data_IF_433111638976
#
_entry.id   IF_433111638976
#
_cell.length_a   1.000
_cell.length_b   1.000
_cell.length_c   1.000
_cell.angle_alpha   90.00
_cell.angle_beta   90.00
_cell.angle_gamma   90.00
#
_symmetry.space_group_name_H-M   'P 1'
#
loop_
_entity.id
_entity.type
_entity.pdbx_description
1 polymer ?
#
# COMPACT_ATOMS: atom_id res chain seq x y z
N UNK A 1 -2.82 24.65 14.05
CA UNK A 1 -2.68 22.77 14.51
C UNK A 1 -2.37 23.19 15.89
N UNK A 2 -1.45 24.30 16.64
CA UNK A 2 -0.93 24.49 18.17
C UNK A 2 -1.81 24.36 19.04
N UNK A 3 -3.01 25.29 18.73
CA UNK A 3 -4.56 25.87 19.25
C UNK A 3 -4.80 24.60 19.90
N UNK A 4 -5.73 23.40 19.42
CA UNK A 4 -6.46 22.63 20.34
C UNK A 4 -5.39 21.62 21.48
N UNK A 5 -4.22 21.23 20.54
CA UNK A 5 -3.31 20.82 21.29
C UNK A 5 -2.67 21.99 22.99
N UNK A 6 -2.27 23.21 22.60
CA UNK A 6 -2.45 24.22 23.86
C UNK A 6 -3.53 24.41 24.95
N UNK A 7 -4.44 24.05 24.58
CA UNK A 7 -5.70 24.24 25.51
C UNK A 7 -6.33 22.96 26.05
N UNK A 8 -5.76 21.82 25.55
CA UNK A 8 -5.91 20.04 26.40
C UNK A 8 -4.84 20.25 26.80
N UNK A 9 -3.55 20.20 26.33
CA UNK A 9 -2.60 20.14 27.47
C UNK A 9 -2.16 18.40 27.44
N UNK A 10 -2.56 17.47 26.52
CA UNK A 10 -2.28 16.44 26.37
C UNK A 10 -0.76 15.92 26.72
N UNK A 11 -0.41 14.91 26.61
CA UNK A 11 1.05 14.24 26.95
C UNK A 11 1.51 13.87 25.64
N UNK A 12 2.15 14.35 24.86
CA UNK A 12 2.73 14.45 23.31
C UNK A 12 3.64 13.36 23.69
N UNK A 13 4.24 12.76 24.79
CA UNK A 13 5.32 11.99 24.83
C UNK A 13 5.25 10.79 25.12
N UNK A 14 3.94 10.30 25.52
CA UNK A 14 3.56 9.43 25.31
C UNK A 14 2.12 9.03 24.45
N UNK A 15 1.50 10.14 24.46
CA UNK A 15 0.60 9.85 23.28
C UNK A 15 0.22 10.83 22.22
N UNK A 16 1.47 10.46 21.82
CA UNK A 16 1.83 12.04 20.45
C UNK A 16 0.55 11.97 19.31
N UNK A 17 -0.28 11.28 19.49
CA UNK A 17 -1.81 10.94 18.35
C UNK A 17 -2.33 12.08 18.93
N UNK A 18 -2.47 12.24 20.11
CA UNK A 18 -3.66 12.94 20.78
C UNK A 18 -3.35 14.17 20.42
N UNK A 19 -2.44 14.90 20.53
CA UNK A 19 -1.95 15.94 19.99
C UNK A 19 -2.04 16.01 18.56
N UNK A 20 -0.82 15.73 17.84
CA UNK A 20 -0.62 16.00 16.57
C UNK A 20 -1.70 15.09 15.87
N UNK A 21 -2.30 14.30 15.84
CA UNK A 21 -2.81 13.29 15.40
C UNK A 21 -4.35 14.04 14.88
N UNK A 22 -5.15 14.64 16.17
CA UNK A 22 -6.56 14.73 16.16
C UNK A 22 -6.14 16.40 15.54
N UNK A 23 -5.51 17.16 15.95
CA UNK A 23 -5.02 18.38 14.90
C UNK A 23 -4.91 18.27 13.55
N UNK A 24 -3.94 17.26 12.85
CA UNK A 24 -4.20 16.77 11.69
C UNK A 24 -5.41 16.22 11.04
N UNK A 25 -6.29 15.88 11.59
CA UNK A 25 -7.79 15.51 11.24
C UNK A 25 -8.80 16.82 11.44
N UNK A 26 -8.67 17.75 12.33
CA UNK A 26 -9.44 19.03 12.09
C UNK A 26 -8.33 19.97 11.24
N UNK A 27 -7.15 20.36 11.13
CA UNK A 27 -6.59 20.49 9.74
C UNK A 27 -6.79 20.03 8.08
N UNK A 28 -7.39 18.71 8.20
CA UNK A 28 -7.88 18.13 7.28
C UNK A 28 -9.22 18.85 6.88
N UNK A 29 -10.29 18.23 7.84
CA UNK A 29 -11.35 18.89 7.24
C UNK A 29 -11.38 20.21 7.11
N UNK A 30 -10.74 21.02 7.85
CA UNK A 30 -11.07 22.51 7.57
C UNK A 30 -10.23 22.86 6.10
N UNK A 31 -9.53 22.03 6.01
CA UNK A 31 -8.81 22.74 4.24
C UNK A 31 -9.61 22.13 3.21
N UNK A 32 -10.18 20.78 3.37
CA UNK A 32 -11.73 20.76 3.00
C UNK A 32 -12.74 21.38 2.51
N UNK A 33 -13.43 22.11 3.85
CA UNK A 33 -14.42 23.03 3.16
C UNK A 33 -14.24 24.15 3.28
N UNK A 34 -12.99 24.43 3.35
CA UNK A 34 -11.96 25.90 3.30
C UNK A 34 -11.57 26.38 1.70
N UNK A 35 -10.61 25.18 1.49
CA UNK A 35 -9.95 24.84 -0.01
C UNK A 35 -10.43 23.59 -0.89
N UNK A 36 -11.52 23.44 -0.97
CA UNK A 36 -12.18 22.33 -1.87
C UNK A 36 -11.23 21.79 -3.23
N UNK A 37 -10.40 22.32 -4.00
CA UNK A 37 -10.05 22.33 -4.65
C UNK A 37 -8.54 22.36 -4.45
N UNK A 38 -7.74 22.39 -3.46
CA UNK A 38 -6.45 22.83 -2.88
C UNK A 38 -5.67 20.97 -2.88
N UNK A 39 -5.14 20.95 -3.40
CA UNK A 39 -3.96 19.83 -2.84
C UNK A 39 -2.64 19.79 -3.04
N UNK A 40 -2.03 19.75 -1.79
CA UNK A 40 -0.72 19.99 -1.52
C UNK A 40 0.32 19.37 -2.45
N UNK A 41 0.12 18.34 -3.01
CA UNK A 41 0.80 17.45 -3.31
C UNK A 41 0.98 17.90 -5.46
N UNK A 42 -0.60 18.21 -5.82
CA UNK A 42 -0.58 18.16 -7.21
C UNK A 42 -1.28 19.86 -7.79
N UNK A 43 -1.12 20.67 -6.74
CA UNK A 43 -1.84 22.35 -7.10
C UNK A 43 -0.63 22.97 -7.72
N UNK A 44 0.75 22.67 -7.38
CA UNK A 44 2.25 23.20 -7.79
C UNK A 44 2.46 22.70 -9.16
N UNK A 45 1.43 21.38 -9.68
CA UNK A 45 2.05 20.80 -11.35
C UNK A 45 0.78 21.39 -12.55
N UNK A 46 1.67 21.52 -13.50
CA UNK A 46 1.28 22.05 -14.42
C UNK A 46 -0.24 20.66 -14.98
N UNK A 47 -1.11 21.54 -15.60
CA UNK A 47 -2.40 20.48 -16.14
C UNK A 47 -1.76 19.55 -16.95
N UNK A 48 -1.34 19.72 -17.92
CA UNK A 48 -0.91 18.77 -18.98
C UNK A 48 0.45 17.61 -17.85
N UNK A 49 1.20 17.71 -16.87
CA UNK A 49 1.79 17.01 -16.09
C UNK A 49 0.35 15.95 -14.87
N UNK A 50 -0.33 16.84 -14.70
CA UNK A 50 -1.29 16.28 -13.96
C UNK A 50 -2.44 14.93 -14.53
N UNK A 51 -2.80 15.51 -16.03
CA UNK A 51 -3.34 14.20 -16.55
C UNK A 51 -2.81 13.25 -17.31
N UNK A 52 -0.92 13.63 -17.74
CA UNK A 52 -0.43 12.58 -18.08
C UNK A 52 -0.33 11.47 -16.81
N UNK A 53 -0.28 12.04 -15.54
CA UNK A 53 0.65 10.98 -14.37
C UNK A 53 -1.10 10.78 -13.89
N UNK A 54 -2.28 11.22 -14.51
CA UNK A 54 -3.57 10.86 -13.70
C UNK A 54 -3.59 10.92 -12.66
N UNK A 55 -3.71 12.86 -12.40
CA UNK A 55 -3.22 13.16 -11.07
C UNK A 55 -4.85 13.95 -10.86
N UNK A 56 -6.07 14.08 -11.69
CA UNK A 56 -7.01 14.42 -11.47
C UNK A 56 -7.83 14.32 -10.32
N UNK A 57 -7.88 13.01 -10.49
CA UNK A 57 -8.75 12.77 -10.00
C UNK A 57 -8.37 12.56 -8.94
N UNK A 58 -7.52 13.75 -8.16
CA UNK A 58 -6.73 12.96 -6.35
C UNK A 58 -6.90 14.74 -5.76
N UNK A 59 -7.76 14.90 -6.32
CA UNK A 59 -8.28 16.24 -5.77
C UNK A 59 -8.89 16.15 -4.37
N UNK A 60 -8.75 16.46 -3.26
CA UNK A 60 -9.48 17.04 -1.74
C UNK A 60 -9.24 15.73 -0.94
N UNK A 61 -7.93 14.79 -0.68
CA UNK A 61 -7.76 13.74 -0.04
C UNK A 61 -6.38 13.97 0.07
N UNK A 62 -6.22 13.53 1.44
CA UNK A 62 -4.63 13.52 2.35
C UNK A 62 -3.80 12.06 1.52
N UNK A 63 -4.01 12.14 -0.40
CA UNK A 63 -3.37 11.37 -0.98
C UNK A 63 -2.14 10.95 -0.01
N UNK A 64 -0.70 11.57 -0.02
CA UNK A 64 0.67 12.00 0.48
C UNK A 64 0.56 11.05 2.27
N UNK A 65 -0.44 11.50 2.72
CA UNK A 65 -0.61 10.93 4.19
C UNK A 65 -0.98 9.61 4.05
N UNK A 66 -1.92 9.27 3.55
CA UNK A 66 -2.80 7.83 2.83
C UNK A 66 -1.67 7.32 1.98
N UNK A 67 -0.74 7.54 1.58
CA UNK A 67 0.17 7.15 1.03
C UNK A 67 1.60 6.50 1.85
N UNK A 68 2.28 7.15 2.88
CA UNK A 68 2.50 7.00 3.78
C UNK A 68 2.20 6.02 4.95
N UNK A 69 0.68 5.85 5.24
CA UNK A 69 0.39 5.00 5.72
C UNK A 69 0.48 3.72 5.17
N UNK A 70 0.18 3.55 3.60
CA UNK A 70 -0.63 2.17 3.16
C UNK A 70 1.14 2.00 2.40
N UNK A 71 2.15 2.71 2.65
CA UNK A 71 3.81 2.34 2.50
C UNK A 71 4.19 1.02 3.33
N UNK A 72 3.95 2.09 4.61
CA UNK A 72 4.62 1.27 6.20
C UNK A 72 3.24 -0.33 6.51
N UNK A 73 2.17 -0.09 5.86
CA UNK A 73 1.29 -1.23 6.00
C UNK A 73 1.21 -2.32 4.92
N UNK A 74 1.54 -2.25 3.49
CA UNK A 74 2.22 -3.05 2.96
C UNK A 74 3.57 -3.74 3.20
N UNK A 75 4.29 -3.15 3.49
CA UNK A 75 5.80 -3.35 3.80
C UNK A 75 6.35 -3.87 5.03
N UNK A 76 5.00 -4.14 5.80
CA UNK A 76 4.96 -4.41 7.16
C UNK A 76 5.93 -4.20 8.25
N UNK A 77 5.57 -2.63 7.57
CA UNK A 77 6.56 -1.59 8.85
C UNK A 77 5.65 -0.69 9.46
N UNK A 78 4.06 -0.54 9.42
CA UNK A 78 3.39 -0.15 10.77
C UNK A 78 3.75 -0.03 12.14
N UNK A 79 3.24 0.98 12.77
CA UNK A 79 3.53 0.60 14.01
C UNK A 79 2.12 0.74 14.97
N UNK A 80 1.98 0.66 16.25
CA UNK A 80 0.29 1.31 16.59
C UNK A 80 0.69 2.79 16.59
N UNK A 81 -0.49 3.07 16.69
CA UNK A 81 -1.20 4.89 16.59
C UNK A 81 -0.80 5.18 18.22
N UNK A 82 -1.03 4.35 18.93
CA UNK A 82 -0.79 4.54 20.50
C UNK A 82 0.74 4.00 20.76
N UNK A 83 1.79 4.77 20.90
CA UNK A 83 3.05 4.46 20.85
C UNK A 83 3.82 5.62 21.60
N UNK A 84 4.87 5.01 22.57
CA UNK A 84 5.37 6.45 22.95
C UNK A 84 6.42 7.02 21.95
N UNK A 85 6.61 8.40 21.82
CA UNK A 85 7.55 9.08 20.69
C UNK A 85 8.44 8.71 20.52
N UNK A 86 9.34 8.25 21.44
CA UNK A 86 10.48 7.55 21.27
C UNK A 86 10.88 5.96 20.89
N UNK A 87 9.86 5.42 20.83
CA UNK A 87 9.63 4.52 19.90
C UNK A 87 9.15 3.76 18.59
N UNK A 88 8.07 5.15 18.29
CA UNK A 88 8.67 4.97 16.54
C UNK A 88 9.94 5.64 15.82
N UNK A 89 9.66 4.70 13.93
CA UNK A 89 11.09 5.24 13.37
C UNK A 89 10.80 6.20 12.84
N UNK A 90 11.67 7.31 12.35
CA UNK A 90 11.14 8.99 11.94
C UNK A 90 9.65 9.14 10.62
N UNK A 91 10.40 7.95 9.69
CA UNK A 91 8.96 7.16 8.91
C UNK A 91 7.83 7.33 9.62
N UNK A 92 7.76 6.58 10.41
CA UNK A 92 6.09 6.23 11.07
C UNK A 92 5.70 7.53 12.10
N UNK A 93 6.63 8.39 12.74
CA UNK A 93 6.22 9.50 13.55
C UNK A 93 5.10 10.45 12.35
N UNK A 94 5.63 10.79 11.70
CA UNK A 94 5.26 11.29 10.41
C UNK A 94 3.99 10.52 9.57
N UNK A 95 4.11 9.58 9.25
CA UNK A 95 3.20 8.55 8.56
C UNK A 95 2.19 8.18 9.23
N UNK A 96 2.19 7.89 11.02
CA UNK A 96 1.09 7.69 11.70
C UNK A 96 0.72 8.39 13.18
N UNK A 97 1.41 8.86 13.19
CA UNK A 97 1.28 10.31 14.43
C UNK A 97 0.39 11.42 13.86
N UNK A 98 0.77 11.85 12.82
CA UNK A 98 -0.55 12.69 11.49
C UNK A 98 -1.17 12.11 10.93
N UNK A 99 -0.99 11.11 9.90
CA UNK A 99 -1.70 10.95 8.56
C UNK A 99 -2.25 9.81 8.95
N UNK A 100 -2.16 8.94 9.46
CA UNK A 100 -2.72 7.43 10.05
C UNK A 100 -3.82 8.07 11.23
N UNK A 101 -3.64 8.63 12.22
CA UNK A 101 -4.15 8.81 13.26
C UNK A 101 -5.24 9.66 12.32
N UNK A 102 -5.38 11.12 11.43
CA UNK A 102 -6.39 11.46 10.86
C UNK A 102 -7.36 11.18 9.84
N UNK A 103 -6.77 10.45 9.43
CA UNK A 103 -7.28 9.09 8.34
C UNK A 103 -8.35 8.39 9.23
N UNK A 104 -7.77 7.92 10.26
CA UNK A 104 -8.52 6.89 11.39
C UNK A 104 -10.03 7.59 11.46
N UNK A 105 -9.74 8.93 12.49
CA UNK A 105 -10.76 9.83 13.11
C UNK A 105 -11.77 10.07 11.61
N UNK A 106 -11.44 10.51 10.55
CA UNK A 106 -11.87 10.74 9.69
C UNK A 106 -13.13 9.51 9.34
N UNK A 107 -12.45 8.28 8.92
CA UNK A 107 -13.53 6.85 9.49
C UNK A 107 -14.21 6.73 10.38
N UNK A 108 -13.98 7.24 11.77
CA UNK A 108 -14.85 7.18 13.05
C UNK A 108 -16.38 8.55 12.65
N UNK A 109 -15.63 9.31 12.06
CA UNK A 109 -16.67 10.46 12.03
C UNK A 109 -17.79 10.02 10.87
N UNK A 110 -17.06 9.71 9.97
CA UNK A 110 -18.10 9.00 8.60
C UNK A 110 -18.86 8.23 9.03
N UNK A 111 -18.35 7.16 10.02
CA UNK A 111 -19.82 6.26 10.84
C UNK A 111 -20.45 6.76 11.91
N UNK A 112 -20.16 7.57 12.92
CA UNK A 112 -21.02 8.03 13.82
C UNK A 112 -22.29 9.17 13.01
N UNK A 113 -21.51 10.24 11.53
CA UNK A 113 -22.12 11.38 11.24
C UNK A 113 -21.70 12.45 11.43
N UNK A 114 -21.34 13.26 10.99
CA UNK A 114 -20.42 14.92 11.13
C UNK A 114 -20.83 15.59 12.81
N UNK A 115 -22.15 15.56 12.77
CA UNK A 115 -22.94 15.87 13.68
C UNK A 115 -22.51 15.36 15.71
N UNK A 116 -22.81 13.91 15.40
CA UNK A 116 -22.87 13.67 15.94
C UNK A 116 -21.02 13.38 16.66
N UNK A 117 -20.42 13.16 15.92
CA UNK A 117 -18.60 13.12 15.87
C UNK A 117 -18.65 14.65 16.49
N UNK A 118 -18.77 15.59 15.98
CA UNK A 118 -18.84 17.07 16.27
C UNK A 118 -19.40 17.35 17.91
N UNK A 119 -20.38 16.68 18.68
CA UNK A 119 -21.11 16.73 19.85
C UNK A 119 -20.37 15.96 20.69
N UNK A 120 -19.92 14.65 20.23
CA UNK A 120 -18.33 14.12 20.93
C UNK A 120 -17.00 15.14 21.03
N UNK A 121 -16.95 15.33 20.14
CA UNK A 121 -15.88 16.68 20.13
C UNK A 121 -16.01 17.94 21.28
N UNK A 122 -16.98 18.28 21.26
CA UNK A 122 -17.30 19.82 22.05
C UNK A 122 -17.31 19.48 23.50
N UNK A 123 -18.06 18.14 23.32
CA UNK A 123 -18.22 17.51 25.06
C UNK A 123 -16.97 17.17 25.66
N UNK A 124 -15.86 16.52 24.75
CA UNK A 124 -14.67 16.34 24.92
C UNK A 124 -13.83 17.33 25.57
N UNK A 125 -13.79 18.16 25.09
CA UNK A 125 -13.24 19.94 24.75
C UNK A 125 -13.66 20.33 26.18
N UNK A 126 -15.23 20.70 25.97
CA UNK A 126 -15.47 21.10 27.16
C UNK A 126 -15.07 21.13 28.93
N UNK A 127 -15.01 19.46 28.95
CA UNK A 127 -14.77 18.79 29.73
C UNK A 127 -13.10 18.73 29.96
N UNK A 128 -12.26 18.59 29.13
CA UNK A 128 -11.00 18.57 29.41
C UNK A 128 -10.51 19.39 29.36
N UNK A 129 -10.72 20.57 28.54
CA UNK A 129 -10.04 21.83 28.28
C UNK A 129 -9.24 22.35 29.32
N UNK A 130 -7.49 22.36 29.66
CA UNK A 130 -6.45 22.62 30.87
C UNK A 130 -6.64 21.68 31.78
N UNK A 131 -6.92 20.45 31.56
CA UNK A 131 -6.72 19.28 32.38
C UNK A 131 -5.77 18.36 32.55
N UNK A 132 -5.54 18.09 30.84
CA UNK A 132 -4.47 17.43 30.25
C UNK A 132 -5.10 15.90 30.45
N UNK A 133 -5.88 15.56 29.23
CA UNK A 133 -6.49 14.30 29.09
C UNK A 133 -5.39 13.36 28.89
N UNK A 134 -6.29 11.86 29.06
CA UNK A 134 -5.52 10.88 28.09
C UNK A 134 -6.04 9.68 28.03
N UNK A 135 -6.04 9.20 26.73
CA UNK A 135 -6.74 7.91 25.65
C UNK A 135 -7.80 7.85 26.34
N UNK A 136 -8.02 7.37 27.33
CA UNK A 136 -9.20 6.82 27.90
C UNK A 136 -10.27 8.04 28.32
N UNK A 137 -9.87 8.86 28.28
CA UNK A 137 -11.02 10.19 28.83
C UNK A 137 -11.67 10.03 27.45
N UNK A 138 -10.72 10.49 25.91
CA UNK A 138 -11.59 10.83 24.75
C UNK A 138 -12.34 9.40 24.60
N UNK A 139 -12.18 8.42 25.18
CA UNK A 139 -13.20 7.12 24.67
C UNK A 139 -14.33 7.12 25.21
N UNK A 140 -14.10 7.41 26.81
CA UNK A 140 -15.45 8.09 27.56
C UNK A 140 -16.19 8.67 27.04
N UNK A 141 -15.92 9.82 26.65
CA UNK A 141 -16.54 10.77 26.28
C UNK A 141 -16.96 10.13 24.76
N UNK A 142 -16.35 9.75 24.07
CA UNK A 142 -17.12 9.20 23.16
C UNK A 142 -17.99 8.02 22.92
N UNK A 143 -17.83 6.65 23.41
CA UNK A 143 -18.72 6.27 24.21
C UNK A 143 -20.05 6.52 25.27
N UNK A 144 -20.30 7.96 25.83
CA UNK A 144 -21.55 8.34 26.90
C UNK A 144 -21.97 9.00 25.57
N UNK A 145 -21.09 9.77 24.82
CA UNK A 145 -22.25 10.61 23.73
C UNK A 145 -22.66 9.86 22.58
N UNK A 146 -22.08 8.29 22.41
CA UNK A 146 -22.65 8.02 20.99
C UNK A 146 -23.79 6.38 21.47
N UNK A 147 -23.33 5.96 22.93
CA UNK A 147 -24.01 5.15 23.55
C UNK A 147 -23.82 4.12 22.68
N UNK A 148 -22.47 3.87 21.82
CA UNK A 148 -22.10 2.80 21.65
C UNK A 148 -20.68 2.08 21.86
N UNK A 149 -20.23 0.75 21.86
CA UNK A 149 -18.90 0.26 21.82
C UNK A 149 -18.03 0.61 20.64
N UNK A 150 -17.15 1.04 21.22
CA UNK A 150 -15.81 1.72 20.35
C UNK A 150 -14.70 1.22 20.65
N UNK A 151 -14.36 -0.10 20.97
CA UNK A 151 -13.76 -1.10 21.54
C UNK A 151 -12.67 -1.13 20.19
N UNK A 152 -13.95 -1.76 18.80
CA UNK A 152 -13.09 -1.82 17.49
C UNK A 152 -12.14 -0.45 16.95
N UNK A 153 -12.47 0.47 17.58
CA UNK A 153 -11.59 1.96 17.18
C UNK A 153 -10.37 1.98 18.95
N UNK A 154 -10.60 1.80 19.98
CA UNK A 154 -9.65 2.01 20.50
C UNK A 154 -8.41 1.22 20.70
N UNK A 155 -9.31 -0.04 21.27
CA UNK A 155 -8.37 -1.76 21.09
C UNK A 155 -7.34 -1.92 19.78
N UNK A 156 -8.38 -1.74 18.75
CA UNK A 156 -8.07 -2.26 18.13
C UNK A 156 -6.92 -1.97 16.47
N UNK A 157 -7.89 -0.37 16.23
CA UNK A 157 -7.34 0.65 15.24
C UNK A 157 -6.32 1.66 16.00
N UNK A 158 -6.46 1.72 17.34
CA UNK A 158 -5.64 2.90 17.88
C UNK A 158 -4.53 2.32 18.52
N UNK A 159 -4.52 0.60 19.46
CA UNK A 159 -3.39 0.05 19.99
C UNK A 159 -2.76 -0.65 19.38
N UNK A 160 -3.20 -1.04 17.81
CA UNK A 160 -2.67 -2.31 17.19
C UNK A 160 -2.04 -1.85 15.87
N UNK A 161 -1.12 -2.97 15.26
CA UNK A 161 -1.08 -2.58 13.65
C UNK A 161 -2.16 -3.53 12.92
N UNK A 162 -3.31 -4.41 13.53
CA UNK A 162 -4.04 -4.90 12.50
C UNK A 162 -4.78 -3.74 11.87
N UNK A 163 -5.24 -4.86 10.82
CA UNK A 163 -6.00 -3.89 9.22
C UNK A 163 -7.20 -3.93 9.80
N UNK A 164 -7.61 -3.06 8.97
CA UNK A 164 -9.19 -3.10 8.25
C UNK A 164 -9.12 -3.73 6.65
N UNK A 165 -9.69 -4.55 6.40
CA UNK A 165 -9.79 -4.95 5.18
C UNK A 165 -11.05 -5.84 5.18
N UNK A 166 -11.83 -5.41 4.09
CA UNK A 166 -13.54 -5.85 3.66
C UNK A 166 -12.90 -6.62 2.30
N UNK A 167 -13.95 -8.03 2.07
CA UNK A 167 -14.18 -8.09 0.24
C UNK A 167 -15.41 -8.24 -0.11
N UNK A 168 -15.92 -7.92 -1.31
CA UNK A 168 -17.00 -8.60 -1.31
C UNK A 168 -16.82 -10.01 -2.67
N UNK A 169 -17.28 -10.96 -1.83
CA UNK A 169 -17.06 -11.88 -2.49
C UNK A 169 -18.08 -13.05 -3.49
N UNK A 170 -19.30 -12.11 -2.89
CA UNK A 170 -20.41 -12.93 -4.06
C UNK A 170 -21.56 -12.09 -3.83
N UNK A 171 -22.35 -11.71 -4.97
CA UNK A 171 -23.93 -11.48 -4.94
C UNK A 171 -25.37 -12.13 -5.87
N UNK A 172 -25.93 -12.66 -5.09
CA UNK A 172 -27.44 -13.13 -5.25
C UNK A 172 -28.04 -12.60 -5.80
N UNK A 173 -28.76 -12.33 -7.04
CA UNK A 173 -30.28 -11.37 -7.00
C UNK A 173 -31.42 -12.04 -6.72
N UNK A 174 -31.97 -11.92 -6.27
CA UNK A 174 -33.73 -11.72 -5.52
C UNK A 174 -34.70 -10.98 -5.94
N UNK A 175 -36.00 -11.43 -6.04
CA UNK A 175 -37.06 -10.51 -7.20
C UNK A 175 -36.85 -8.58 -6.30
N UNK A 176 -36.54 -8.95 -4.99
CA UNK A 176 -36.62 -7.50 -4.65
C UNK A 176 -35.25 -6.89 -3.81
N UNK A 177 -34.38 -7.50 -4.11
CA UNK A 177 -33.11 -7.39 -2.65
C UNK A 177 -32.14 -8.35 -3.56
N UNK A 178 -30.75 -7.74 -3.68
CA UNK A 178 -29.58 -8.60 -3.59
C UNK A 178 -28.81 -8.73 -2.25
N UNK A 179 -28.61 -10.53 -2.64
CA UNK A 179 -27.84 -10.65 -1.61
C UNK A 179 -26.25 -10.89 -1.74
N UNK A 180 -25.60 -9.71 -0.80
CA UNK A 180 -24.34 -9.67 -1.06
C UNK A 180 -23.58 -10.25 0.33
N UNK A 181 -22.46 -11.02 0.24
CA UNK A 181 -21.70 -11.53 0.85
C UNK A 181 -20.27 -10.79 1.26
N UNK A 182 -20.28 -10.53 2.05
CA UNK A 182 -18.48 -9.85 2.47
C UNK A 182 -17.95 -10.47 3.17
N UNK A 183 -16.89 -10.68 3.46
CA UNK A 183 -15.57 -11.42 3.96
C UNK A 183 -14.88 -10.57 4.43
N UNK A 184 -14.63 -10.36 6.01
CA UNK A 184 -13.82 -9.42 6.85
C UNK A 184 -12.29 -10.79 6.36
N UNK A 185 -11.31 -9.45 5.69
CA UNK A 185 -9.92 -10.20 5.10
C UNK A 185 -8.86 -9.81 6.11
N UNK A 186 -9.52 -8.66 6.98
CA UNK A 186 -8.60 -7.56 7.63
C UNK A 186 -8.38 -8.91 9.39
N UNK A 187 -8.12 -8.32 10.24
CA UNK A 187 -8.38 -8.49 11.64
C UNK A 187 -9.10 -7.52 12.21
N UNK A 188 -9.84 -6.46 11.56
CA UNK A 188 -10.43 -5.52 12.88
C UNK A 188 -11.92 -5.50 12.09
N UNK A 189 -12.77 -5.51 13.65
CA UNK A 189 -13.82 -5.89 13.35
C UNK A 189 -14.91 -4.33 13.36
N UNK A 190 -14.45 -3.05 12.49
CA UNK A 190 -15.12 -2.15 12.56
C UNK A 190 -16.31 -2.07 11.69
N UNK A 191 -16.70 -1.08 11.56
CA UNK A 191 -18.72 -0.87 10.94
C UNK A 191 -17.78 -1.07 8.86
N UNK A 192 -18.47 -1.28 8.34
CA UNK A 192 -18.21 -1.37 6.82
C UNK A 192 -19.11 -0.70 6.11
N UNK A 193 -19.19 0.64 4.94
CA UNK A 193 -20.22 0.90 4.28
C UNK A 193 -19.87 0.08 2.79
N UNK A 194 -20.91 -0.21 2.73
CA UNK A 194 -21.74 -0.32 0.83
C UNK A 194 -22.41 0.36 0.18
N UNK A 195 -22.40 0.54 -1.27
CA UNK A 195 -23.41 1.45 -1.84
C UNK A 195 -23.50 0.86 -3.47
N UNK A 196 -24.48 0.64 -3.74
CA UNK A 196 -24.75 0.49 -5.51
C UNK A 196 -24.56 1.86 -5.85
N UNK A 197 -23.62 1.44 -7.21
CA UNK A 197 -22.76 2.46 -8.37
C UNK A 197 -23.44 2.18 -8.93
N UNK A 198 -24.26 3.57 -9.44
CA UNK A 198 -24.53 3.95 -11.03
C UNK A 198 -24.23 5.10 -11.50
N UNK A 199 -23.73 4.84 -12.84
CA UNK A 199 -23.32 6.10 -13.51
C UNK A 199 -22.18 7.18 -12.67
N UNK A 200 -21.46 5.87 -12.22
CA UNK A 200 -20.21 6.89 -11.03
C UNK A 200 -20.57 6.81 -9.51
N UNK A 201 -21.74 7.44 -9.50
CA UNK A 201 -22.40 7.76 -8.11
C UNK A 201 -23.48 6.67 -7.51
N UNK A 202 -22.38 7.21 -6.29
CA UNK A 202 -23.62 6.30 -5.15
C UNK A 202 -24.41 6.45 -4.36
N UNK A 203 -25.54 5.36 -4.40
CA UNK A 203 -26.59 4.95 -4.87
C UNK A 203 -27.01 4.42 -3.26
N UNK A 204 -27.95 4.91 -2.32
CA UNK A 204 -28.20 4.11 -0.84
C UNK A 204 -27.18 3.35 -0.21
N UNK A 205 -25.64 4.61 0.15
CA UNK A 205 -25.36 3.65 1.16
C UNK A 205 -25.85 3.33 2.51
N UNK A 206 -25.31 2.16 2.96
CA UNK A 206 -25.53 1.74 3.98
C UNK A 206 -24.32 1.68 4.99
N UNK A 207 -24.28 1.55 6.67
CA UNK A 207 -23.31 1.12 6.96
C UNK A 207 -24.14 -0.02 7.91
N UNK A 208 -22.50 -1.10 7.99
CA UNK A 208 -23.07 -2.46 8.47
C UNK A 208 -22.21 -3.01 10.05
N UNK A 209 -22.41 -3.22 10.67
CA UNK A 209 -22.01 -3.43 11.96
C UNK A 209 -21.16 -4.32 11.68
N UNK A 210 -19.43 -4.13 12.49
CA UNK A 210 -18.26 -5.07 11.93
C UNK A 210 -18.54 -6.19 12.38
N UNK A 211 -18.04 -7.25 11.82
CA UNK A 211 -18.33 -9.14 11.82
C UNK A 211 -16.43 -9.50 11.87
N UNK A 212 -16.65 -10.56 12.29
CA UNK A 212 -16.14 -11.55 12.05
C UNK A 212 -16.39 -12.54 10.94
N UNK A 213 -15.36 -13.19 10.24
CA UNK A 213 -15.17 -13.79 8.82
C UNK A 213 -16.10 -13.34 7.61
N UNK A 214 -17.33 -13.96 7.42
CA UNK A 214 -18.16 -13.56 6.96
C UNK A 214 -20.08 -13.17 6.67
N UNK A 215 -20.27 -12.31 6.03
CA UNK A 215 -21.79 -11.73 6.78
C UNK A 215 -22.24 -11.43 5.40
N UNK A 216 -23.71 -12.33 5.28
CA UNK A 216 -24.51 -11.89 4.06
C UNK A 216 -25.72 -10.95 4.68
N UNK A 217 -25.43 -9.62 3.85
CA UNK A 217 -26.73 -8.94 4.46
C UNK A 217 -27.66 -8.59 2.98
N UNK A 218 -28.95 -7.66 3.04
CA UNK A 218 -29.71 -7.99 2.06
C UNK A 218 -29.65 -6.00 1.98
N UNK A 219 -29.56 -5.83 0.30
CA UNK A 219 -29.88 -5.21 -0.66
C UNK A 219 -30.22 -4.64 -1.39
N UNK A 220 -31.29 -3.52 -1.20
CA UNK A 220 -31.70 -2.67 -2.11
C UNK A 220 -31.40 -3.18 -3.64
N UNK A 221 -32.79 -3.91 -4.76
CA UNK A 221 -32.27 -4.30 -5.83
C UNK A 221 -32.71 -3.26 -6.73
N UNK A 222 -31.19 -2.37 -7.03
CA UNK A 222 -31.85 -1.22 -7.64
C UNK A 222 -31.08 -2.04 -8.98
N UNK A 223 -31.18 -0.90 -9.95
CA UNK A 223 -30.33 -0.98 -11.30
C UNK A 223 -28.90 -0.22 -11.41
N UNK A 224 -28.06 -1.44 -10.66
CA UNK A 224 -26.61 -0.85 -10.12
C UNK A 224 -25.82 -1.38 -11.75
N UNK A 225 -24.53 -0.39 -11.70
CA UNK A 225 -23.32 -1.24 -12.65
C UNK A 225 -22.91 -1.94 -11.59
N UNK A 226 -22.07 -1.69 -10.14
CA UNK A 226 -21.49 -2.50 -9.24
C UNK A 226 -21.74 -2.09 -8.45
N UNK A 227 -21.53 -2.95 -6.76
CA UNK A 227 -21.23 -2.98 -5.79
C UNK A 227 -20.31 -2.36 -5.04
N UNK A 228 -20.32 -1.55 -4.19
CA UNK A 228 -18.55 -1.12 -3.36
C UNK A 228 -19.29 -1.16 -2.38
N UNK A 229 -17.87 -2.02 -1.69
CA UNK A 229 -17.35 -0.92 -0.16
C UNK A 229 -16.51 0.31 -0.48
N UNK A 230 -16.81 1.25 0.78
CA UNK A 230 -16.28 2.77 0.32
C UNK A 230 -15.92 3.59 -0.72
N UNK A 231 -16.82 3.45 -1.33
CA UNK A 231 -16.61 4.80 -2.40
C UNK A 231 -16.07 5.94 -1.87
N UNK A 232 -16.03 6.12 -1.59
CA UNK A 232 -16.09 7.69 -1.16
C UNK A 232 -14.69 7.72 -0.25
N UNK A 233 -13.96 6.68 -0.44
CA UNK A 233 -12.59 6.57 0.44
C UNK A 233 -12.27 6.44 1.69
N UNK A 234 -12.93 6.78 2.50
CA UNK A 234 -13.48 7.05 3.70
C UNK A 234 -12.91 6.06 4.94
N UNK A 235 -13.10 4.75 4.52
CA UNK A 235 -12.26 3.78 5.47
C UNK A 235 -10.76 3.47 5.06
N UNK A 236 -10.13 3.43 6.79
CA UNK A 236 -8.50 3.13 6.18
C UNK A 236 -7.90 2.06 5.72
N UNK A 237 -8.73 1.08 4.91
CA UNK A 237 -8.28 0.00 3.76
C UNK A 237 -6.91 -0.10 2.91
N UNK A 238 -6.29 -0.99 3.11
CA UNK A 238 -5.05 -0.53 2.33
C UNK A 238 -5.06 -1.68 1.20
N UNK A 239 -5.93 -2.61 1.36
CA UNK A 239 -6.57 -3.29 -0.05
C UNK A 239 -8.01 -3.16 -0.35
N UNK A 240 -7.82 -2.06 -1.59
CA UNK A 240 -9.46 -1.80 -2.16
C UNK A 240 -9.63 -2.84 -3.38
N UNK A 241 -8.71 -3.14 -3.86
CA UNK A 241 -8.65 -4.24 -5.39
C UNK A 241 -10.20 -5.44 -4.83
N UNK A 242 -10.55 -5.19 -3.83
CA UNK A 242 -11.15 -6.54 -3.37
C UNK A 242 -12.63 -6.23 -3.07
N UNK A 243 -12.89 -4.36 -3.08
CA UNK A 243 -14.43 -3.75 -2.76
C UNK A 243 -14.95 -3.63 -3.67
N UNK A 244 -14.63 -4.37 -5.04
CA UNK A 244 -15.56 -3.68 -6.10
C UNK A 244 -16.44 -5.29 -6.43
N UNK A 245 -17.77 -5.17 -6.82
CA UNK A 245 -18.43 -6.43 -7.78
C UNK A 245 -19.17 -5.82 -8.89
N UNK A 246 -19.28 -6.43 -9.69
CA UNK A 246 -20.38 -6.19 -11.17
C UNK A 246 -21.58 -6.69 -10.61
N UNK A 247 -22.35 -6.27 -10.82
CA UNK A 247 -24.04 -6.58 -11.12
C UNK A 247 -24.22 -7.57 -12.45
N UNK A 248 -23.66 -7.32 -13.46
CA UNK A 248 -23.44 -7.93 -14.62
C UNK A 248 -22.04 -8.41 -15.43
N UNK A 249 -22.12 -8.96 -16.23
CA UNK A 249 -21.36 -9.45 -16.89
C UNK A 249 -20.85 -11.15 -16.72
N UNK A 250 -19.35 -11.64 -17.05
CA UNK A 250 -18.76 -12.38 -16.71
C UNK A 250 -17.52 -12.98 -15.74
N UNK A 251 -17.22 -11.44 -15.97
CA UNK A 251 -15.68 -10.91 -14.87
C UNK A 251 -16.09 -10.01 -13.76
N UNK A 252 -17.36 -10.82 -13.15
CA UNK A 252 -17.78 -9.65 -12.05
C UNK A 252 -16.77 -9.04 -10.90
N UNK A 253 -15.92 -9.96 -11.24
CA UNK A 253 -14.54 -9.29 -9.93
C UNK A 253 -13.21 -8.70 -10.36
N UNK A 254 -13.62 -8.51 -11.86
CA UNK A 254 -11.98 -8.14 -12.74
C UNK A 254 -12.12 -6.64 -12.78
N UNK A 255 -11.20 -5.92 -12.26
CA UNK A 255 -11.10 -4.13 -12.16
C UNK A 255 -10.61 -4.11 -13.81
N UNK A 256 -11.24 -3.09 -14.03
CA UNK A 256 -10.78 -2.42 -15.65
C UNK A 256 -9.38 -2.17 -15.83
N UNK A 257 -8.11 -2.40 -16.84
CA UNK A 257 -7.44 -2.15 -17.01
C UNK A 257 -7.22 -0.65 -17.60
N UNK A 258 -6.21 0.21 -16.89
CA UNK A 258 -5.80 1.14 -17.31
C UNK A 258 -4.32 1.63 -17.63
N UNK A 259 -4.68 1.90 -18.96
CA UNK A 259 -3.29 2.20 -19.35
C UNK A 259 -2.39 3.60 -19.59
N UNK A 260 -1.14 3.48 -18.91
CA UNK A 260 -0.78 4.80 -18.10
C UNK A 260 0.78 5.29 -19.15
N UNK A 261 1.04 6.29 -19.53
CA UNK A 261 2.31 6.16 -19.58
C UNK A 261 2.93 7.22 -18.56
N UNK A 262 4.33 6.47 -18.15
CA UNK A 262 5.15 6.73 -16.84
C UNK A 262 4.41 6.18 -15.54
N UNK A 263 4.92 6.15 -14.72
CA UNK A 263 4.37 5.84 -12.93
C UNK A 263 3.92 6.80 -12.44
N UNK A 264 2.77 5.88 -11.75
CA UNK A 264 1.72 6.99 -11.18
C UNK A 264 1.41 6.31 -9.86
N UNK A 265 0.76 7.37 -8.92
CA UNK A 265 0.15 6.38 -7.60
C UNK A 265 -0.41 5.47 -7.99
N UNK A 266 -0.68 4.82 -6.31
CA UNK A 266 -1.43 3.74 -6.80
C UNK A 266 -3.35 3.83 -6.78
N UNK A 267 -3.96 3.71 -7.74
CA UNK A 267 -5.44 3.63 -8.14
C UNK A 267 -6.34 1.90 -7.60
N UNK A 268 -6.69 2.36 -6.71
CA UNK A 268 -7.38 1.41 -5.98
C UNK A 268 -8.28 0.53 -6.53
N UNK A 269 -8.46 1.24 -7.97
CA UNK A 269 -10.08 0.62 -8.37
C UNK A 269 -9.20 0.00 -10.22
N UNK A 270 -8.07 0.45 -10.51
CA UNK A 270 -8.18 -0.46 -11.72
C UNK A 270 -7.05 -1.03 -11.59
N UNK A 271 -7.01 -2.47 -12.41
CA UNK A 271 -5.26 -2.82 -12.64
C UNK A 271 -4.76 -1.31 -13.80
N UNK A 272 -3.52 -1.05 -12.90
CA UNK A 272 -2.54 0.05 -13.89
C UNK A 272 -1.72 -0.79 -14.29
N UNK A 273 -1.23 -0.47 -15.73
CA UNK A 273 -0.04 -0.86 -16.61
C UNK A 273 0.48 0.22 -17.19
N UNK A 274 1.43 0.21 -16.54
CA UNK A 274 2.58 1.42 -16.85
C UNK A 274 3.15 1.24 -17.81
N UNK A 275 3.84 2.28 -19.15
CA UNK A 275 4.56 2.10 -20.10
C UNK A 275 4.93 3.02 -20.63
N UNK A 276 6.70 2.85 -20.92
CA UNK A 276 7.13 4.61 -21.69
C UNK A 276 8.03 4.02 -22.71
N UNK A 277 8.32 4.68 -23.67
CA UNK A 277 9.47 4.88 -24.64
C UNK A 277 10.89 4.39 -24.31
N UNK A 278 11.67 3.67 -24.66
CA UNK A 278 12.72 3.35 -24.53
C UNK A 278 14.06 3.13 -25.45
N UNK A 279 15.03 3.25 -25.12
CA UNK A 279 16.37 3.59 -25.84
C UNK A 279 17.44 3.13 -25.22
N UNK A 280 18.04 1.93 -26.52
CA UNK A 280 19.54 1.80 -25.32
C UNK A 280 20.43 1.93 -26.46
N UNK A 281 21.85 2.31 -26.12
CA UNK A 281 22.89 2.08 -27.09
C UNK A 281 23.77 0.92 -26.47
N UNK A 282 24.44 0.08 -27.24
CA UNK A 282 25.21 -0.74 -27.38
C UNK A 282 26.19 -0.60 -28.72
N UNK A 283 27.45 -0.94 -28.57
CA UNK A 283 28.38 -0.68 -29.83
C UNK A 283 28.00 -1.83 -30.61
N UNK A 284 27.95 -2.77 -30.27
CA UNK A 284 27.42 -4.18 -31.19
C UNK A 284 25.75 -4.17 -31.28
N UNK A 285 24.77 -3.98 -30.34
CA UNK A 285 23.42 -3.77 -30.89
C UNK A 285 22.90 -2.68 -31.60
N UNK A 286 23.91 -1.44 -31.41
CA UNK A 286 23.70 -0.05 -32.10
C UNK A 286 22.68 0.55 -31.41
N UNK A 287 21.39 1.22 -31.85
CA UNK A 287 20.47 2.14 -31.20
C UNK A 287 19.28 0.50 -31.46
N UNK A 288 18.96 0.60 -29.99
CA UNK A 288 17.89 -0.35 -29.59
C UNK A 288 16.75 0.07 -29.16
N UNK A 289 15.43 0.36 -29.47
CA UNK A 289 14.29 0.91 -29.26
C UNK A 289 13.58 0.16 -28.81
N UNK A 290 12.72 0.55 -28.06
CA UNK A 290 10.98 -0.31 -27.73
C UNK A 290 10.29 0.27 -26.83
N UNK A 291 9.61 -0.58 -25.73
CA UNK A 291 8.95 -0.03 -24.76
C UNK A 291 9.46 -0.46 -23.07
N UNK A 292 9.46 0.16 -22.19
CA UNK A 292 9.51 -0.37 -20.54
C UNK A 292 8.01 -0.54 -20.07
N UNK A 293 7.28 -1.46 -20.21
CA UNK A 293 6.18 -1.88 -19.64
C UNK A 293 5.95 -2.74 -18.07
N UNK A 294 5.64 -1.96 -16.92
CA UNK A 294 5.71 -2.62 -15.92
C UNK A 294 4.19 -2.47 -15.05
N UNK A 295 3.75 -3.08 -13.65
CA UNK A 295 2.64 -3.06 -12.69
C UNK A 295 2.43 -1.93 -12.12
N UNK A 296 3.76 -2.12 -11.24
CA UNK A 296 4.22 -1.22 -9.94
C UNK A 296 4.83 -0.27 -10.18
N UNK A 297 4.33 0.88 -9.35
CA UNK A 297 5.45 1.68 -9.08
C UNK A 297 5.78 1.82 -7.66
N UNK A 298 5.03 1.52 -7.05
CA UNK A 298 5.63 1.76 -5.49
C UNK A 298 5.48 0.29 -4.91
N UNK A 299 6.31 0.41 -3.39
CA UNK A 299 6.72 -1.08 -2.96
C UNK A 299 5.26 -1.65 -2.08
N UNK A 300 4.80 -2.55 -2.78
CA UNK A 300 4.04 -3.38 -2.18
C UNK A 300 3.94 -5.15 -2.34
N UNK A 301 3.06 -5.95 -1.55
CA UNK A 301 3.59 -7.21 -1.60
C UNK A 301 2.65 -7.96 -2.74
N UNK A 302 2.74 -8.94 -3.43
CA UNK A 302 1.99 -9.60 -4.41
C UNK A 302 2.91 -9.46 -5.54
N UNK A 303 2.60 -10.07 -6.35
CA UNK A 303 2.99 -9.64 -8.21
C UNK A 303 3.64 -8.84 -8.81
N UNK A 304 4.68 -8.44 -8.91
CA UNK A 304 5.02 -7.25 -10.23
C UNK A 304 5.50 -7.56 -11.21
N UNK A 305 5.86 -6.88 -12.19
CA UNK A 305 6.24 -7.42 -13.37
C UNK A 305 6.95 -5.88 -14.31
N UNK A 306 8.37 -6.33 -14.84
CA UNK A 306 9.00 -4.93 -15.43
C UNK A 306 9.45 -5.96 -17.10
N UNK A 307 8.85 -5.63 -17.86
CA UNK A 307 9.16 -6.19 -19.35
C UNK A 307 9.68 -4.96 -19.92
N UNK A 308 11.06 -5.19 -20.57
CA UNK A 308 11.71 -4.12 -21.74
C UNK A 308 11.96 -5.14 -23.06
N UNK A 309 11.27 -5.20 -24.08
CA UNK A 309 11.42 -5.81 -25.13
C UNK A 309 12.00 -4.23 -25.95
N UNK A 310 13.51 -4.98 -26.99
CA UNK A 310 14.07 -3.72 -27.65
C UNK A 310 14.13 -4.09 -28.99
N UNK A 311 13.71 -3.61 -29.59
CA UNK A 311 14.28 -3.97 -31.10
C UNK A 311 15.81 -3.01 -31.70
N UNK A 312 16.52 -4.27 -31.62
CA UNK A 312 17.93 -3.68 -32.00
C UNK A 312 18.17 -3.48 -33.86
N UNK A 313 18.75 -1.92 -34.42
CA UNK A 313 19.14 -1.50 -35.49
C UNK A 313 20.28 -2.09 -36.11
N UNK A 314 21.38 -2.54 -35.51
CA UNK A 314 22.24 -3.35 -35.50
C UNK A 314 22.11 -4.90 -36.31
N UNK A 315 21.71 -5.31 -35.36
CA UNK A 315 21.47 -6.96 -35.34
C UNK A 315 20.65 -7.39 -35.55
N UNK A 316 19.46 -6.61 -36.27
CA UNK A 316 17.95 -6.81 -36.67
C UNK A 316 16.86 -7.71 -35.81
N UNK A 317 17.56 -7.69 -34.62
CA UNK A 317 17.06 -8.81 -34.01
C UNK A 317 16.35 -8.01 -31.99
N UNK A 318 15.75 -8.82 -31.90
CA UNK A 318 14.90 -9.28 -30.25
C UNK A 318 16.05 -8.46 -29.37
N UNK A 319 16.13 -8.14 -27.99
CA UNK A 319 16.92 -8.00 -27.00
C UNK A 319 16.14 -7.05 -26.00
N UNK A 320 16.94 -7.41 -24.58
CA UNK A 320 16.40 -6.58 -23.81
C UNK A 320 16.06 -7.04 -22.50
N UNK A 321 15.33 -6.83 -21.14
CA UNK A 321 15.33 -7.48 -20.19
C UNK A 321 13.57 -7.90 -19.57
N UNK A 322 13.81 -8.70 -18.78
CA UNK A 322 12.40 -8.66 -18.29
C UNK A 322 12.47 -9.15 -16.78
N UNK A 323 11.90 -8.87 -15.75
CA UNK A 323 11.49 -8.98 -14.14
C UNK A 323 10.49 -9.63 -13.99
N UNK A 324 10.44 -10.47 -13.17
CA UNK A 324 9.05 -11.00 -12.61
C UNK A 324 9.41 -11.40 -11.27
N UNK A 325 8.51 -10.70 -10.39
CA UNK A 325 8.58 -10.84 -9.20
C UNK A 325 7.76 -11.23 -8.02
N UNK A 326 7.53 -12.06 -6.89
CA UNK A 326 6.74 -11.96 -5.92
C UNK A 326 7.20 -11.61 -4.74
N UNK A 327 6.21 -10.76 -3.92
CA UNK A 327 6.52 -10.65 -2.74
C UNK A 327 5.78 -10.45 -1.28
N UNK A 328 6.42 -11.24 -0.44
CA UNK A 328 5.32 -11.35 0.78
C UNK A 328 5.74 -10.58 1.97
N UNK A 329 5.17 -9.69 2.62
CA UNK A 329 5.81 -9.17 3.99
C UNK A 329 4.77 -9.72 5.35
N UNK A 330 5.48 -9.74 5.81
CA UNK A 330 4.94 -10.40 7.11
C UNK A 330 5.58 -9.63 8.67
N UNK A 331 4.17 -9.36 9.58
CA UNK A 331 4.64 -8.76 10.77
C UNK A 331 4.88 -9.68 12.10
N UNK A 332 4.18 -10.75 11.46
CA UNK A 332 3.85 -11.64 12.37
C UNK A 332 4.90 -12.76 12.76
N UNK A 333 5.48 -13.27 11.20
CA UNK A 333 6.66 -14.20 11.34
C UNK A 333 8.07 -13.80 11.52
N UNK A 334 8.58 -14.77 11.97
CA UNK A 334 10.24 -15.07 11.90
C UNK A 334 10.57 -14.17 10.56
N UNK A 335 10.72 -14.35 9.81
CA UNK A 335 10.39 -14.02 8.43
C UNK A 335 9.71 -12.70 7.86
N UNK A 336 10.41 -11.27 7.93
CA UNK A 336 10.02 -10.34 7.30
C UNK A 336 9.45 -10.22 5.91
N UNK A 337 10.00 -10.33 5.24
CA UNK A 337 10.23 -10.20 3.81
C UNK A 337 10.63 -11.83 2.91
N UNK A 338 9.80 -12.40 2.05
CA UNK A 338 10.17 -13.18 1.48
C UNK A 338 9.80 -12.72 -0.20
N UNK A 339 10.87 -12.84 -0.93
CA UNK A 339 10.90 -12.66 -2.37
C UNK A 339 11.26 -13.62 -3.25
N UNK A 340 10.30 -14.24 -4.37
CA UNK A 340 11.07 -14.65 -5.55
C UNK A 340 10.46 -13.82 -6.69
N UNK A 341 12.05 -14.25 -7.39
CA UNK A 341 12.24 -13.36 -8.72
C UNK A 341 12.62 -13.87 -9.51
N UNK A 342 12.40 -13.98 -11.28
CA UNK A 342 12.89 -14.60 -12.28
C UNK A 342 13.46 -13.12 -12.48
N UNK A 343 15.04 -12.80 -13.46
CA UNK A 343 15.51 -11.98 -13.93
C UNK A 343 16.32 -12.61 -15.39
N UNK A 344 15.33 -11.57 -16.40
CA UNK A 344 16.24 -12.38 -17.71
C UNK A 344 16.57 -11.02 -18.86
N UNK A 345 17.77 -11.26 -19.23
CA UNK A 345 18.39 -10.54 -19.96
C UNK A 345 18.86 -10.91 -21.27
N UNK A 346 19.11 -10.74 -22.45
CA UNK A 346 19.17 -10.39 -23.71
C UNK A 346 20.06 -9.56 -24.21
N UNK A 347 21.36 -9.37 -24.79
CA UNK A 347 22.02 -8.33 -25.51
C UNK A 347 23.09 -8.93 -26.33
N UNK A 348 24.07 -8.42 -27.12
CA UNK A 348 25.44 -8.78 -28.14
C UNK A 348 26.21 -7.75 -27.24
N UNK A 349 26.94 -8.77 -26.69
CA UNK A 349 28.44 -8.18 -26.13
C UNK A 349 29.66 -8.20 -26.70
N UNK A 350 29.71 -8.96 -28.09
CA UNK A 350 30.53 -8.86 -29.41
C UNK A 350 29.74 -8.73 -30.54
N UNK A 351 30.51 -8.50 -31.51
CA UNK A 351 30.50 -8.66 -32.93
C UNK A 351 29.42 -10.72 -33.20
N UNK A 352 28.48 -10.42 -33.47
CA UNK A 352 27.84 -11.49 -33.86
C UNK A 352 27.92 -12.94 -32.23
N UNK A 353 28.04 -11.69 -31.12
CA UNK A 353 28.26 -13.31 -30.00
C UNK A 353 26.90 -12.66 -29.25
N UNK A 354 26.29 -13.22 -29.07
CA UNK A 354 24.92 -12.84 -27.60
C UNK A 354 25.07 -13.37 -26.88
N UNK A 355 24.48 -12.88 -25.88
CA UNK A 355 24.45 -13.23 -24.01
C UNK A 355 22.76 -13.28 -23.77
N UNK A 356 22.63 -14.38 -23.14
CA UNK A 356 21.34 -14.60 -22.51
C UNK A 356 21.38 -14.97 -20.74
N UNK A 357 20.83 -14.28 -20.11
CA UNK A 357 21.34 -14.25 -18.81
C UNK A 357 19.47 -14.84 -18.23
N UNK A 358 19.20 -15.95 -17.47
CA UNK A 358 18.09 -16.03 -16.81
C UNK A 358 18.65 -16.60 -15.10
N UNK A 359 18.07 -15.69 -14.33
CA UNK A 359 18.43 -15.69 -12.76
C UNK A 359 17.76 -15.56 -11.99
N UNK A 360 17.08 -17.24 -11.70
CA UNK A 360 15.75 -17.34 -10.69
C UNK A 360 16.42 -16.65 -9.47
N UNK A 361 15.52 -15.87 -8.52
CA UNK A 361 16.51 -15.98 -6.98
C UNK A 361 15.27 -15.89 -6.24
N UNK A 362 15.93 -16.15 -5.01
CA UNK A 362 15.07 -16.24 -3.61
C UNK A 362 15.80 -15.24 -2.40
N UNK A 363 14.76 -14.16 -2.24
CA UNK A 363 15.57 -13.40 -0.97
C UNK A 363 14.58 -13.76 0.04
N UNK A 364 15.41 -13.57 1.48
CA UNK A 364 14.69 -13.92 2.82
C UNK A 364 15.35 -12.77 3.59
N UNK A 365 14.36 -11.54 4.47
CA UNK A 365 14.72 -10.92 5.19
C UNK A 365 14.04 -11.20 6.66
N UNK A 366 15.19 -11.81 8.21
CA UNK A 366 14.60 -11.72 8.30
C UNK A 366 14.02 -10.61 9.70
N UNK A 367 12.80 -11.13 10.68
CA UNK A 367 12.74 -9.99 11.23
C UNK A 367 13.56 -9.64 12.18
N UNK A 368 13.56 -8.10 12.11
CA UNK A 368 14.39 -7.41 13.87
C UNK A 368 13.17 -7.12 14.49
N UNK A 369 14.46 -7.53 15.81
CA UNK A 369 13.51 -7.48 16.98
C UNK A 369 12.91 -6.22 17.41
N UNK A 370 13.25 -4.77 16.74
CA UNK A 370 12.41 -3.87 16.86
C UNK A 370 12.50 -3.26 15.28
N UNK A 371 11.39 -2.18 14.61
CA UNK A 371 11.57 -1.47 13.84
C UNK A 371 13.26 -0.30 14.02
N UNK A 372 13.45 -0.25 14.88
CA UNK A 372 14.25 0.71 15.10
C UNK A 372 15.91 0.28 15.42
N UNK A 373 15.58 -1.25 14.99
CA UNK A 373 17.37 -2.16 15.46
C UNK A 373 17.58 -1.67 14.25
N UNK A 374 19.21 -1.68 14.19
CA UNK A 374 20.21 -1.36 13.05
C UNK A 374 20.65 -2.58 12.64
N UNK A 375 20.18 -3.93 13.08
CA UNK A 375 20.54 -4.73 12.48
C UNK A 375 19.96 -5.22 11.61
N UNK A 376 20.00 -5.74 10.36
CA UNK A 376 19.37 -6.40 9.21
C UNK A 376 20.23 -7.63 8.88
N UNK A 377 19.41 -8.99 8.54
CA UNK A 377 19.49 -10.33 7.98
C UNK A 377 19.13 -10.74 6.91
N UNK A 378 19.64 -10.78 5.85
CA UNK A 378 19.33 -10.99 4.57
C UNK A 378 20.03 -12.66 4.34
N UNK A 379 18.91 -13.62 3.56
CA UNK A 379 19.76 -14.56 3.06
C UNK A 379 19.10 -14.37 1.64
N UNK A 380 19.79 -14.55 0.63
CA UNK A 380 19.83 -14.59 -0.48
C UNK A 380 19.98 -16.20 -1.40
N UNK A 381 19.48 -17.00 -2.41
CA UNK A 381 19.47 -17.96 -2.73
C UNK A 381 19.73 -17.96 -4.29
N UNK A 382 20.63 -17.74 -5.37
CA UNK A 382 20.12 -17.52 -6.79
C UNK A 382 20.62 -18.55 -7.41
N UNK A 383 19.97 -18.88 -8.73
CA UNK A 383 20.51 -20.08 -9.79
C UNK A 383 20.86 -19.00 -10.95
N UNK A 384 22.19 -18.93 -11.85
CA UNK A 384 22.66 -18.13 -12.98
C UNK A 384 22.86 -19.05 -13.81
N UNK A 385 21.59 -19.06 -15.25
CA UNK A 385 21.97 -19.60 -16.39
C UNK A 385 22.39 -18.43 -17.56
N UNK A 386 23.44 -18.99 -17.97
CA UNK A 386 24.11 -18.01 -18.70
C UNK A 386 24.21 -19.18 -20.18
N UNK A 387 24.20 -18.51 -20.69
CA UNK A 387 24.46 -18.52 -22.06
C UNK A 387 25.03 -17.85 -23.46
N UNK A 388 26.05 -18.13 -23.74
CA UNK A 388 27.08 -17.41 -24.88
C UNK A 388 27.74 -18.02 -25.52
N UNK A 389 27.32 -18.14 -26.70
CA UNK A 389 27.93 -18.62 -27.82
C UNK A 389 27.15 -19.94 -28.28
N UNK A 390 28.39 -20.97 -27.84
CA UNK A 390 28.25 -22.57 -27.91
C UNK A 390 28.57 -22.76 -26.26
N UNK A 391 28.30 -22.14 -25.34
CA UNK A 391 29.01 -22.67 -23.50
C UNK A 391 27.87 -21.95 -22.97
N UNK A 392 27.12 -23.01 -22.62
CA UNK A 392 26.20 -22.76 -21.49
C UNK A 392 25.95 -23.06 -20.06
N UNK A 393 26.40 -22.26 -19.59
CA UNK A 393 26.81 -22.16 -18.11
C UNK A 393 25.89 -22.05 -17.00
N UNK A 394 25.86 -22.95 -15.87
CA UNK A 394 24.89 -23.07 -14.66
C UNK A 394 25.45 -22.69 -13.41
N UNK A 395 25.16 -22.31 -12.69
CA UNK A 395 26.07 -21.87 -11.28
C UNK A 395 24.84 -21.69 -9.95
N UNK A 396 25.08 -22.22 -8.88
CA UNK A 396 24.45 -21.09 -8.11
C UNK A 396 25.17 -20.49 -7.08
N UNK A 397 24.24 -19.17 -6.52
CA UNK A 397 25.19 -18.17 -5.47
C UNK A 397 23.93 -18.54 -4.20
N UNK A 398 24.97 -18.69 -3.18
CA UNK A 398 24.03 -18.31 -1.73
C UNK A 398 24.70 -17.26 -1.49
N UNK A 399 24.40 -16.05 -0.44
CA UNK A 399 24.51 -15.18 0.15
C UNK A 399 23.98 -14.99 1.24
N UNK A 400 24.64 -15.06 2.71
CA UNK A 400 24.04 -14.27 3.97
C UNK A 400 24.54 -12.98 4.17
N UNK A 401 23.54 -11.71 4.70
CA UNK A 401 24.45 -10.73 5.06
C UNK A 401 23.72 -9.96 6.18
N UNK A 402 24.77 -10.49 6.78
CA UNK A 402 24.33 -9.50 8.30
C UNK A 402 25.13 -7.82 8.29
N UNK A 403 24.28 -6.86 8.68
CA UNK A 403 24.44 -5.90 8.58
C UNK A 403 24.20 -5.00 10.08
N UNK A 404 25.18 -4.34 10.66
CA UNK A 404 24.81 -3.54 12.11
C UNK A 404 25.09 -2.17 11.69
N UNK A 405 24.65 -1.15 11.58
CA UNK A 405 24.82 0.37 11.44
C UNK A 405 25.84 0.68 12.73
N UNK A 406 25.83 -0.19 13.85
CA UNK A 406 27.19 0.74 14.52
C UNK A 406 28.46 0.17 14.03
N UNK A 407 28.43 -0.79 13.09
CA UNK A 407 29.68 -1.60 12.58
C UNK A 407 29.65 -1.12 11.09
N UNK A 408 30.91 -0.72 10.48
CA UNK A 408 30.50 -0.52 9.78
C UNK A 408 31.00 -1.10 8.67
N UNK A 409 31.44 -2.50 9.01
CA UNK A 409 31.52 -3.74 8.30
C UNK A 409 30.29 -4.84 8.08
N UNK A 410 29.93 -4.53 6.73
CA UNK A 410 28.73 -5.65 6.46
C UNK A 410 29.67 -7.34 6.01
N UNK A 411 29.61 -8.14 7.72
CA UNK A 411 29.85 -9.37 6.89
C UNK A 411 29.03 -10.46 5.96
N UNK A 412 29.67 -10.37 4.97
CA UNK A 412 28.91 -10.96 3.84
C UNK A 412 29.61 -12.72 3.95
N UNK A 413 29.34 -13.61 4.14
CA UNK A 413 29.55 -14.92 3.85
C UNK A 413 29.29 -15.26 2.25
N UNK A 414 30.24 -15.40 1.40
CA UNK A 414 30.03 -15.94 0.25
C UNK A 414 29.97 -17.54 0.20
N UNK A 415 28.91 -18.31 0.16
CA UNK A 415 28.96 -19.58 -0.32
C UNK A 415 28.42 -19.76 -2.08
N UNK A 416 29.69 -20.27 -2.57
CA UNK A 416 30.02 -20.34 -4.21
C UNK A 416 29.39 -22.08 -4.32
N UNK A 417 28.74 -22.32 -4.63
CA UNK A 417 28.55 -24.05 -4.94
C UNK A 417 28.28 -24.30 -6.40
N UNK A 418 30.05 -24.36 -7.35
CA UNK A 418 29.96 -24.75 -8.29
C UNK A 418 29.44 -25.92 -8.97
N UNK A 419 28.78 -26.61 -9.84
CA UNK A 419 28.82 -28.04 -10.63
C UNK A 419 29.28 -27.90 -11.49
N UNK A 420 30.58 -28.18 -11.97
CA UNK A 420 31.48 -28.57 -13.54
C UNK A 420 32.46 -27.89 -13.51
N UNK A 421 33.48 -29.47 -14.05
CA UNK A 421 35.06 -29.10 -14.01
C UNK A 421 35.17 -27.73 -14.70
N UNK A 422 35.29 -26.95 -15.53
CA UNK A 422 35.60 -25.54 -16.18
C UNK A 422 35.78 -24.76 -15.10
N UNK A 423 35.16 -24.41 -13.75
CA UNK A 423 35.15 -22.45 -13.20
C UNK A 423 36.25 -22.32 -12.48
N UNK A 424 37.58 -23.00 -12.36
CA UNK A 424 39.02 -22.19 -11.62
C UNK A 424 39.08 -21.09 -12.12
N UNK A 425 38.62 -20.75 -13.50
CA UNK A 425 39.65 -19.34 -13.59
C UNK A 425 38.80 -18.08 -14.21
N UNK A 426 37.51 -18.02 -12.86
CA UNK A 426 36.70 -16.50 -13.31
C UNK A 426 37.23 -15.76 -11.63
N UNK A 427 37.61 -14.86 -11.38
CA UNK A 427 38.10 -14.06 -9.93
C UNK A 427 37.41 -12.89 -10.53
#
# INVERSE_FOLDING_TARGET
HNWFYGMLGSNERDHPWMDEGLNSHNEMRYMRIKYPDYNMVTSSLPKFIKKTLDLEDYTNKNIFGEMMYFMNAWTGKDQPIELHSCKYTGMNYGGIVYSKTAIVFDYLMAYLGEDVYDECMRTYFKKWQYKHPQPKDLRIVFEQVTEKDLSWFFEDIINTTKQLDYAIVDIKKETKNLLITLKNTGKIKGPVIISGIKDGESMTPIWIEGFEDKKTVRYFNGDYDNIRIDHNGEMPETNRNNNIIKTKGLFKTCEPLKLQVVGSFYHPEKTQVFFHPMMNYNIYNKHSFGLKIYNRFLAKGGFSYKIVPLYSSGTKDLNGEANLVYTKYSQTSTFHKFRLSIDAKKYMYDYDKEYMRIMPKLDIQLKKPTLRSKVDNYLSASYVYLEKENETLGFIKGKYTYSNARTYNPYSLHAKIEKGEQYNKVH
#
